data_IF_970320113674
#
_entry.id   IF_970320113674
#
_cell.length_a   1.000
_cell.length_b   1.000
_cell.length_c   1.000
_cell.angle_alpha   90.00
_cell.angle_beta   90.00
_cell.angle_gamma   90.00
#
_symmetry.space_group_name_H-M   'P 1'
#
loop_
_entity.id
_entity.type
_entity.pdbx_description
1 polymer ?
#
# COMPACT_ATOMS: atom_id res chain seq x y z
N UNK A 1 -48.72 21.23 32.29
CA UNK A 1 -47.41 20.63 33.03
C UNK A 1 -47.02 19.25 32.46
N UNK A 2 -46.60 19.30 31.26
CA UNK A 2 -46.20 18.05 31.01
C UNK A 2 -44.80 17.97 30.87
N UNK A 3 -44.17 17.28 31.33
CA UNK A 3 -42.15 16.74 31.27
C UNK A 3 -42.13 15.98 29.70
N UNK A 4 -41.08 16.41 28.96
CA UNK A 4 -41.08 15.32 28.23
C UNK A 4 -39.70 14.17 28.73
N UNK A 5 -39.94 12.76 28.23
CA UNK A 5 -39.22 11.59 28.93
C UNK A 5 -38.63 11.27 27.27
N UNK A 6 -37.21 10.89 27.89
CA UNK A 6 -36.14 10.88 26.45
C UNK A 6 -36.34 9.06 25.89
N UNK A 7 -36.09 8.28 24.67
CA UNK A 7 -36.06 7.38 24.86
C UNK A 7 -34.99 6.52 24.82
N UNK A 8 -35.68 5.27 25.67
CA UNK A 8 -33.86 4.36 25.56
C UNK A 8 -33.57 3.38 24.81
N UNK A 9 -32.36 2.84 24.38
CA UNK A 9 -32.11 1.92 23.34
C UNK A 9 -32.75 0.56 23.63
N UNK A 10 -32.75 -0.36 22.62
CA UNK A 10 -33.03 -1.78 22.69
C UNK A 10 -32.03 -2.36 21.65
N UNK A 11 -30.89 -3.18 22.40
CA UNK A 11 -30.74 -3.89 21.36
C UNK A 11 -31.91 -5.16 21.06
N UNK A 12 -31.72 -5.32 19.64
CA UNK A 12 -31.98 -6.56 19.01
C UNK A 12 -30.90 -7.37 18.73
N UNK A 13 -31.14 -8.75 19.69
CA UNK A 13 -30.52 -9.88 19.68
C UNK A 13 -30.73 -10.34 18.23
N UNK A 14 -29.71 -10.45 17.47
CA UNK A 14 -29.80 -11.84 16.48
C UNK A 14 -30.26 -13.25 16.35
N UNK A 15 -32.10 -13.68 16.23
CA UNK A 15 -31.99 -15.03 16.19
C UNK A 15 -31.57 -15.42 14.84
N UNK A 16 -30.87 -16.87 15.00
CA UNK A 16 -30.43 -17.62 13.86
C UNK A 16 -31.76 -18.31 12.88
N UNK A 17 -31.74 -18.40 11.63
CA UNK A 17 -33.28 -18.24 10.90
C UNK A 17 -32.92 -19.66 10.51
N UNK A 18 -33.85 -20.41 11.40
CA UNK A 18 -34.02 -22.20 11.06
C UNK A 18 -34.40 -22.64 9.71
N UNK A 19 -33.63 -22.74 8.75
CA UNK A 19 -34.06 -22.72 7.75
C UNK A 19 -34.53 -24.62 7.12
N UNK A 20 -34.89 -25.06 8.19
CA UNK A 20 -35.69 -26.50 8.04
C UNK A 20 -37.06 -26.13 8.01
N UNK A 21 -37.87 -24.80 8.65
CA UNK A 21 -38.79 -24.75 8.61
C UNK A 21 -39.80 -23.98 6.87
N UNK A 22 -39.00 -23.24 6.56
CA UNK A 22 -39.01 -23.28 5.57
C UNK A 22 -39.19 -23.86 4.17
N UNK A 23 -38.46 -25.37 4.04
CA UNK A 23 -38.77 -25.91 3.17
C UNK A 23 -40.47 -27.07 3.20
N UNK A 24 -40.92 -27.34 4.14
CA UNK A 24 -42.01 -28.12 4.51
C UNK A 24 -43.17 -27.29 4.22
N UNK A 25 -43.46 -25.92 3.96
CA UNK A 25 -45.05 -25.02 3.52
C UNK A 25 -44.99 -24.94 2.32
N UNK A 26 -45.91 -25.81 1.62
CA UNK A 26 -46.67 -25.33 0.95
C UNK A 26 -46.26 -25.13 -1.12
N UNK A 27 -45.69 -26.14 -1.75
CA UNK A 27 -45.62 -25.75 -2.65
C UNK A 27 -46.95 -26.85 -3.70
N UNK A 28 -47.82 -25.95 -3.69
CA UNK A 28 -48.66 -26.29 -4.39
C UNK A 28 -49.70 -25.24 -5.07
N UNK A 29 -49.11 -24.88 -6.20
CA UNK A 29 -50.06 -24.01 -7.19
C UNK A 29 -49.25 -22.71 -7.35
N UNK A 30 -47.96 -22.78 -7.61
CA UNK A 30 -47.36 -21.92 -9.00
C UNK A 30 -46.87 -22.46 -9.94
N UNK A 31 -47.85 -22.23 -11.38
CA UNK A 31 -47.37 -22.12 -12.95
C UNK A 31 -46.61 -21.61 -13.04
N UNK A 32 -45.31 -22.02 -13.74
CA UNK A 32 -44.71 -21.71 -14.72
C UNK A 32 -43.92 -20.32 -14.65
N UNK A 33 -44.50 -19.58 -13.47
CA UNK A 33 -43.52 -18.13 -13.80
C UNK A 33 -42.69 -17.75 -12.53
N UNK A 34 -42.29 -19.08 -11.76
CA UNK A 34 -41.54 -19.01 -10.34
C UNK A 34 -39.69 -19.21 -11.33
N UNK A 35 -39.70 -20.21 -12.32
CA UNK A 35 -38.05 -20.80 -13.05
C UNK A 35 -37.74 -19.42 -13.52
N UNK A 36 -38.90 -18.75 -14.33
CA UNK A 36 -38.14 -17.47 -14.71
C UNK A 36 -37.21 -16.74 -14.58
N UNK A 37 -37.49 -16.73 -12.96
CA UNK A 37 -37.41 -15.51 -12.10
C UNK A 37 -35.98 -15.95 -11.40
N UNK A 38 -35.45 -16.88 -11.25
CA UNK A 38 -34.48 -17.69 -10.36
C UNK A 38 -33.08 -17.32 -11.79
N UNK A 39 -33.35 -17.51 -12.90
CA UNK A 39 -32.42 -17.41 -13.86
C UNK A 39 -32.35 -16.34 -14.27
N UNK A 40 -33.28 -15.68 -14.11
CA UNK A 40 -32.90 -13.71 -14.49
C UNK A 40 -31.52 -13.34 -13.26
N UNK A 41 -32.28 -13.57 -12.03
CA UNK A 41 -31.35 -13.27 -10.77
C UNK A 41 -29.63 -14.05 -10.96
N UNK A 42 -29.35 -15.28 -11.60
CA UNK A 42 -28.29 -15.59 -12.50
C UNK A 42 -27.22 -15.07 -13.24
N UNK A 43 -28.20 -14.39 -14.09
CA UNK A 43 -27.59 -13.39 -14.92
C UNK A 43 -27.22 -11.72 -14.86
N UNK A 44 -27.62 -11.62 -13.66
CA UNK A 44 -27.31 -10.22 -12.80
C UNK A 44 -26.07 -10.53 -12.02
N UNK A 45 -25.25 -11.65 -11.81
CA UNK A 45 -24.18 -12.06 -11.13
C UNK A 45 -22.98 -11.72 -12.63
N UNK A 46 -22.85 -9.97 -12.63
CA UNK A 46 -21.58 -9.60 -13.70
C UNK A 46 -20.31 -10.51 -14.15
N UNK A 47 -20.46 -10.67 -14.95
CA UNK A 47 -18.74 -10.91 -15.44
C UNK A 47 -18.33 -10.43 -15.38
N UNK A 48 -17.03 -10.58 -13.77
CA UNK A 48 -16.42 -9.60 -13.24
C UNK A 48 -15.32 -9.71 -14.46
N UNK A 49 -14.98 -8.49 -15.59
CA UNK A 49 -14.42 -8.50 -16.69
C UNK A 49 -13.57 -7.85 -15.74
N UNK A 50 -12.14 -8.37 -15.60
CA UNK A 50 -10.92 -8.28 -15.10
C UNK A 50 -10.83 -6.68 -16.68
N UNK A 51 -10.87 -5.64 -15.45
CA UNK A 51 -10.28 -4.29 -16.07
C UNK A 51 -8.88 -4.38 -16.68
N UNK A 52 -8.67 -4.84 -17.93
CA UNK A 52 -7.40 -4.69 -18.15
C UNK A 52 -6.77 -2.40 -17.81
N UNK A 53 -5.60 -2.42 -17.20
CA UNK A 53 -5.30 -1.78 -16.53
C UNK A 53 -3.95 -0.62 -18.47
N UNK A 54 -4.55 0.40 -18.34
CA UNK A 54 -3.50 1.24 -19.04
C UNK A 54 -1.63 0.86 -18.73
N UNK A 55 -1.81 1.63 -17.48
CA UNK A 55 -0.35 1.10 -16.82
C UNK A 55 -0.42 0.46 -15.31
N UNK A 56 0.55 -0.27 -14.67
CA UNK A 56 0.97 -0.12 -13.75
C UNK A 56 1.98 0.82 -13.26
N UNK A 57 1.45 1.65 -12.35
CA UNK A 57 2.71 3.11 -11.69
C UNK A 57 2.34 2.70 -10.09
N UNK A 58 4.27 2.45 -10.03
CA UNK A 58 4.53 2.36 -8.79
C UNK A 58 5.40 3.41 -8.07
N UNK A 59 5.08 3.32 -6.70
CA UNK A 59 5.84 4.09 -5.63
C UNK A 59 6.41 3.19 -4.28
N UNK A 60 7.11 3.89 -4.12
CA UNK A 60 7.72 3.07 -2.84
C UNK A 60 9.63 2.64 -2.66
N UNK A 61 9.64 1.96 -1.78
CA UNK A 61 10.94 1.80 -1.23
C UNK A 61 12.00 0.70 -2.20
N UNK A 62 13.29 0.43 -1.51
CA UNK A 62 13.83 -0.72 -2.08
C UNK A 62 13.41 -1.86 -2.11
N UNK A 63 11.96 -2.28 -1.77
CA UNK A 63 11.47 -3.41 -1.73
C UNK A 63 10.77 -3.33 -3.16
N UNK A 64 10.04 -2.43 -3.94
CA UNK A 64 9.27 -2.05 -4.60
C UNK A 64 10.30 -1.57 -5.99
N UNK A 65 11.92 -1.22 -5.91
CA UNK A 65 12.49 -0.24 -6.75
C UNK A 65 13.19 -1.31 -7.98
N UNK A 66 12.97 -1.00 -9.24
CA UNK A 66 13.40 -2.12 -10.53
C UNK A 66 14.77 -1.73 -10.87
N UNK A 67 15.84 -0.99 -9.89
CA UNK A 67 17.27 -0.11 -10.17
C UNK A 67 17.09 1.33 -10.85
N UNK A 68 16.17 2.22 -10.19
CA UNK A 68 16.46 3.37 -10.18
C UNK A 68 17.36 3.68 -9.46
N UNK A 69 17.51 2.99 -8.29
CA UNK A 69 18.27 3.74 -7.04
C UNK A 69 20.11 3.61 -7.76
N UNK A 70 20.39 2.36 -8.08
CA UNK A 70 21.49 2.01 -8.76
C UNK A 70 21.79 2.71 -10.65
N UNK A 71 20.38 3.30 -10.94
CA UNK A 71 20.61 3.92 -12.02
C UNK A 71 21.06 5.06 -11.50
N UNK A 72 20.63 6.11 -10.50
CA UNK A 72 21.52 6.91 -10.07
C UNK A 72 22.48 7.09 -9.16
N UNK A 73 22.72 6.08 -8.36
CA UNK A 73 24.01 6.05 -8.12
C UNK A 73 25.15 5.73 -8.88
N UNK A 74 24.92 5.07 -10.20
CA UNK A 74 25.76 4.55 -11.79
C UNK A 74 26.05 6.36 -12.17
N UNK A 75 25.24 7.19 -12.10
CA UNK A 75 25.71 8.64 -12.39
C UNK A 75 26.79 9.24 -12.15
N UNK A 76 27.47 8.63 -10.98
CA UNK A 76 28.52 9.19 -9.61
C UNK A 76 30.02 8.84 -9.99
N UNK A 77 29.13 7.22 -10.33
CA UNK A 77 30.28 6.28 -10.16
C UNK A 77 30.95 5.89 -11.44
N UNK A 78 32.37 5.83 -11.68
CA UNK A 78 33.15 5.55 -12.20
C UNK A 78 33.03 4.45 -13.16
N UNK A 79 33.39 3.98 -14.89
CA UNK A 79 32.38 2.75 -15.73
C UNK A 79 32.70 1.29 -14.56
N UNK A 80 34.16 1.41 -14.23
CA UNK A 80 34.34 0.08 -13.32
C UNK A 80 33.34 -0.21 -11.88
N UNK A 81 32.88 0.40 -11.57
CA UNK A 81 31.89 0.28 -10.07
C UNK A 81 30.95 0.77 -10.37
N UNK A 82 30.00 0.69 -12.03
CA UNK A 82 28.97 0.84 -12.29
C UNK A 82 28.02 -0.52 -12.06
N UNK A 83 26.85 -0.25 -11.30
CA UNK A 83 26.29 -1.39 -11.06
C UNK A 83 25.27 -1.90 -12.49
N UNK A 84 25.08 -3.30 -12.89
CA UNK A 84 24.63 -3.97 -14.06
C UNK A 84 23.05 -3.19 -13.83
N UNK A 85 22.84 -3.10 -15.14
CA UNK A 85 21.26 -2.73 -15.80
C UNK A 85 20.22 -3.71 -14.82
N UNK A 86 19.42 -3.00 -14.11
CA UNK A 86 18.23 -4.09 -13.60
C UNK A 86 18.53 -3.96 -11.93
N UNK A 87 20.04 -4.29 -11.75
CA UNK A 87 20.42 -4.31 -10.34
C UNK A 87 19.13 -3.67 -9.34
N UNK A 88 18.42 -4.47 -8.20
CA UNK A 88 17.64 -4.18 -7.51
C UNK A 88 18.01 -4.89 -5.89
N UNK A 89 16.96 -4.62 -5.14
CA UNK A 89 17.29 -5.03 -3.84
C UNK A 89 16.41 -6.92 -3.56
N UNK A 90 16.94 -7.41 -4.94
CA UNK A 90 16.17 -8.41 -4.95
C UNK A 90 17.48 -10.04 -4.93
N UNK A 91 17.60 -11.09 -4.99
CA UNK A 91 18.46 -11.71 -5.36
C UNK A 91 19.19 -11.55 -7.28
N UNK A 92 19.23 -10.35 -6.81
CA UNK A 92 20.29 -9.84 -8.40
C UNK A 92 20.54 -11.22 -9.18
N UNK A 93 20.17 -11.40 -10.40
CA UNK A 93 19.23 -10.41 -11.40
C UNK A 93 17.83 -10.95 -11.01
N UNK A 94 17.08 -11.29 -10.25
CA UNK A 94 15.90 -11.87 -10.19
C UNK A 94 14.86 -10.11 -9.88
N UNK A 95 13.77 -10.31 -10.10
CA UNK A 95 13.02 -9.23 -10.00
C UNK A 95 12.58 -9.03 -8.85
N UNK A 96 12.20 -7.81 -8.24
CA UNK A 96 11.36 -7.36 -6.89
C UNK A 96 9.55 -7.59 -7.31
N UNK A 97 8.88 -7.70 -6.44
CA UNK A 97 7.67 -8.28 -6.27
C UNK A 97 6.92 -7.26 -7.28
N UNK A 98 6.60 -6.06 -7.28
CA UNK A 98 6.46 -4.99 -8.23
C UNK A 98 6.58 -5.03 -9.60
N UNK A 99 7.45 -5.87 -10.34
CA UNK A 99 7.91 -6.14 -11.72
C UNK A 99 7.06 -7.05 -12.18
N UNK A 100 7.19 -8.13 -11.37
CA UNK A 100 5.93 -8.91 -11.69
C UNK A 100 4.56 -8.92 -11.55
N UNK A 101 4.14 -7.74 -10.32
CA UNK A 101 2.82 -7.31 -10.80
C UNK A 101 2.46 -6.35 -12.10
N UNK A 102 3.63 -5.56 -12.62
CA UNK A 102 3.86 -4.42 -13.82
C UNK A 102 3.89 -5.93 -15.15
N UNK A 103 4.06 -6.56 -14.78
CA UNK A 103 4.17 -7.91 -16.33
C UNK A 103 2.97 -8.63 -15.96
N UNK A 104 2.13 -8.91 -15.19
CA UNK A 104 0.75 -9.37 -14.88
C UNK A 104 -0.21 -8.76 -15.64
N UNK A 105 -0.57 -7.46 -15.51
CA UNK A 105 -1.25 -6.65 -15.13
C UNK A 105 -1.47 -5.67 -16.71
N UNK A 106 0.30 -4.79 -17.10
CA UNK A 106 0.14 -4.69 -18.12
C UNK A 106 0.13 -3.49 -18.22
N UNK A 107 0.23 -2.59 -19.31
CA UNK A 107 0.15 -1.32 -19.63
C UNK A 107 2.15 -1.30 -20.43
N UNK A 108 2.18 -0.05 -21.32
CA UNK A 108 3.86 0.25 -21.68
C UNK A 108 4.32 0.36 -20.54
N UNK A 109 4.46 0.25 -19.48
CA UNK A 109 4.81 0.08 -17.99
C UNK A 109 6.34 -1.03 -18.47
N UNK A 110 7.41 -0.88 -19.17
CA UNK A 110 8.49 -1.91 -19.38
C UNK A 110 8.52 -3.01 -18.08
N UNK A 111 8.28 -2.91 -17.08
CA UNK A 111 9.35 -3.29 -15.70
C UNK A 111 10.49 -3.29 -15.50
N UNK A 112 10.81 -2.01 -16.19
CA UNK A 112 12.14 -1.61 -15.30
C UNK A 112 12.39 -0.13 -14.75
N UNK A 113 13.78 0.12 -14.95
CA UNK A 113 13.96 1.67 -14.34
C UNK A 113 13.29 3.08 -15.10
N UNK A 114 12.73 3.95 -14.19
CA UNK A 114 12.23 4.92 -15.27
C UNK A 114 13.00 5.55 -16.15
N UNK A 115 14.68 5.55 -15.83
CA UNK A 115 15.45 5.95 -17.18
C UNK A 115 15.53 4.88 -18.42
N UNK A 116 14.77 4.22 -18.17
CA UNK A 116 15.11 2.52 -19.20
C UNK A 116 13.22 3.05 -19.67
N UNK A 117 12.41 4.21 -18.87
CA UNK A 117 11.46 4.12 -19.56
C UNK A 117 10.16 3.29 -18.98
N UNK A 118 10.08 2.65 -17.95
CA UNK A 118 9.52 2.26 -16.76
C UNK A 118 8.06 3.30 -16.05
N UNK A 119 7.50 2.64 -15.48
CA UNK A 119 6.54 3.41 -14.98
C UNK A 119 6.60 2.81 -13.31
N UNK A 120 7.19 2.48 -12.82
CA UNK A 120 8.23 2.35 -11.44
C UNK A 120 8.61 3.19 -11.29
N UNK A 121 8.34 4.50 -10.05
CA UNK A 121 9.04 5.47 -9.63
C UNK A 121 9.71 5.17 -7.82
N UNK A 122 9.94 3.79 -7.52
CA UNK A 122 10.31 3.63 -6.51
C UNK A 122 11.55 3.56 -6.12
N UNK A 123 11.85 3.90 -5.18
CA UNK A 123 13.73 4.41 -4.92
C UNK A 123 14.23 3.40 -3.96
N UNK A 124 15.18 2.63 -4.03
CA UNK A 124 15.47 2.27 -2.76
C UNK A 124 16.38 3.34 -1.16
N UNK A 125 15.62 3.21 -0.10
CA UNK A 125 15.48 4.10 0.97
C UNK A 125 14.37 5.47 0.85
N UNK A 126 13.98 5.23 -0.10
CA UNK A 126 12.87 6.27 0.34
C UNK A 126 11.82 5.95 1.36
N UNK A 127 11.22 6.99 2.37
CA UNK A 127 10.68 7.39 3.40
C UNK A 127 9.21 7.29 2.69
N UNK A 128 8.47 7.42 3.75
CA UNK A 128 7.04 7.87 3.27
C UNK A 128 6.46 9.29 2.67
N UNK A 129 7.35 10.50 3.41
CA UNK A 129 7.39 11.83 3.61
C UNK A 129 8.60 12.34 4.12
N UNK A 130 9.06 13.48 3.82
CA UNK A 130 9.80 14.56 4.01
C UNK A 130 9.63 15.32 5.74
N UNK A 131 8.19 15.12 6.33
CA UNK A 131 8.11 15.90 7.43
C UNK A 131 9.29 15.61 8.26
N UNK A 132 9.35 17.07 8.96
CA UNK A 132 10.83 17.61 9.43
C UNK A 132 10.70 16.42 11.16
N UNK A 133 9.91 15.98 11.60
CA UNK A 133 10.09 15.01 12.51
C UNK A 133 9.81 13.53 12.48
N UNK A 134 10.77 13.46 10.97
CA UNK A 134 11.61 12.14 10.79
C UNK A 134 12.44 11.87 11.36
N UNK A 135 13.00 10.92 11.89
CA UNK A 135 13.58 10.39 12.76
C UNK A 135 14.97 10.65 12.82
N UNK A 136 15.54 10.78 11.67
CA UNK A 136 16.74 11.12 10.59
C UNK A 136 16.71 11.13 9.37
N UNK A 137 17.15 12.10 8.59
CA UNK A 137 18.18 11.77 7.49
C UNK A 137 17.47 11.03 5.98
N UNK A 138 15.65 10.54 6.33
CA UNK A 138 15.22 10.80 4.78
C UNK A 138 15.65 11.47 4.12
N UNK A 139 16.56 11.15 2.81
CA UNK A 139 17.17 11.85 1.92
C UNK A 139 15.74 12.19 0.73
N UNK A 140 16.03 13.61 0.65
CA UNK A 140 15.04 14.43 -0.23
C UNK A 140 14.70 14.16 -1.48
N UNK A 141 15.64 13.43 -2.03
CA UNK A 141 15.75 13.23 -3.48
C UNK A 141 14.49 11.82 -3.70
N UNK A 142 13.88 11.87 -3.12
CA UNK A 142 12.89 9.90 -3.15
C UNK A 142 12.06 9.59 -2.68
N UNK A 143 11.73 10.83 -1.44
CA UNK A 143 10.23 9.79 -0.53
C UNK A 143 8.97 9.89 -1.71
N UNK A 144 8.46 8.50 -1.21
CA UNK A 144 7.41 8.06 -1.75
C UNK A 144 6.11 9.31 -2.40
N UNK A 145 6.08 10.44 -1.22
CA UNK A 145 5.03 11.31 -1.61
C UNK A 145 5.57 12.16 -2.82
N UNK A 146 7.16 12.26 -3.05
CA UNK A 146 7.73 13.11 -3.76
C UNK A 146 7.56 12.67 -5.37
N UNK A 147 7.69 10.90 -5.12
CA UNK A 147 7.77 9.72 -6.16
C UNK A 147 6.29 10.16 -6.69
N UNK A 148 5.04 10.38 -6.24
CA UNK A 148 3.69 10.95 -6.33
C UNK A 148 3.70 12.38 -7.39
N UNK A 149 4.09 12.68 -6.34
CA UNK A 149 4.44 14.19 -6.70
C UNK A 149 4.48 14.93 -8.25
N UNK A 150 5.99 13.88 -8.47
CA UNK A 150 6.88 13.70 -9.83
C UNK A 150 5.55 13.08 -10.83
N UNK A 151 5.31 12.10 -10.72
CA UNK A 151 4.74 11.43 -11.89
C UNK A 151 2.81 12.46 -11.79
N UNK A 152 2.64 13.00 -11.05
CA UNK A 152 1.54 14.00 -10.97
C UNK A 152 1.69 14.91 -12.15
N UNK A 153 2.99 15.34 -11.82
CA UNK A 153 3.64 16.72 -12.44
C UNK A 153 3.98 16.53 -14.33
N UNK A 154 4.42 15.37 -14.13
CA UNK A 154 5.12 14.40 -15.51
C UNK A 154 3.95 14.07 -16.89
N UNK A 155 2.82 14.10 -16.10
CA UNK A 155 1.49 13.69 -16.56
C UNK A 155 0.23 14.54 -16.44
N UNK A 156 0.23 15.73 -16.12
CA UNK A 156 -1.16 16.51 -15.85
C UNK A 156 -2.00 16.17 -14.88
N UNK A 157 -1.70 15.09 -13.99
CA UNK A 157 -3.03 14.23 -13.38
C UNK A 157 -2.32 12.82 -13.06
N UNK A 158 -3.59 12.11 -12.65
CA UNK A 158 -3.38 10.47 -12.41
C UNK A 158 -4.28 9.91 -13.48
N UNK A 159 -3.68 8.84 -14.59
CA UNK A 159 -5.22 7.98 -15.17
C UNK A 159 -5.73 7.24 -14.26
N UNK A 160 -6.78 7.69 -14.56
CA UNK A 160 -8.08 6.86 -13.55
C UNK A 160 -8.18 5.53 -13.85
N UNK A 161 -7.48 5.34 -14.93
CA UNK A 161 -7.59 3.56 -15.76
C UNK A 161 -6.11 2.75 -15.53
N UNK A 162 -5.42 3.62 -14.78
CA UNK A 162 -3.87 2.78 -14.19
C UNK A 162 -3.78 2.53 -12.94
N UNK A 163 -3.21 1.04 -12.71
CA UNK A 163 -3.15 0.64 -11.30
C UNK A 163 -2.03 1.23 -10.99
N UNK A 164 -2.21 1.91 -9.59
CA UNK A 164 -1.30 2.48 -8.79
C UNK A 164 -0.71 1.34 -7.52
N UNK A 165 0.40 1.75 -6.82
CA UNK A 165 1.00 0.95 -5.87
C UNK A 165 1.44 1.39 -5.55
N UNK A 166 1.23 1.93 -3.85
CA UNK A 166 2.78 2.77 -2.85
C UNK A 166 2.92 1.62 -2.10
N UNK A 167 4.34 1.46 -1.91
CA UNK A 167 4.36 0.70 -1.06
C UNK A 167 5.97 1.04 0.07
N UNK A 168 5.91 1.50 1.27
CA UNK A 168 6.97 1.74 1.83
C UNK A 168 6.79 2.51 2.98
N UNK A 169 7.95 2.75 4.01
CA UNK A 169 7.37 2.83 5.27
C UNK A 169 8.60 1.96 6.19
N UNK A 170 9.59 0.95 5.98
CA UNK A 170 10.42 0.67 6.60
C UNK A 170 11.67 1.48 6.32
N UNK A 171 11.87 2.41 5.55
CA UNK A 171 13.00 3.23 6.59
C UNK A 171 12.22 4.16 7.02
N UNK A 172 10.89 5.06 7.39
CA UNK A 172 10.48 5.50 8.35
C UNK A 172 10.84 5.13 10.29
N UNK A 173 11.00 3.69 10.10
CA UNK A 173 10.79 2.96 11.08
C UNK A 173 12.48 3.12 12.32
N UNK A 174 13.26 3.60 11.52
CA UNK A 174 14.99 3.01 11.81
C UNK A 174 14.92 2.30 13.04
N UNK A 175 14.42 0.72 12.73
CA UNK A 175 14.99 -0.17 13.47
C UNK A 175 15.76 -0.91 13.27
N UNK A 176 16.88 -1.13 12.90
CA UNK A 176 18.23 -1.59 12.75
C UNK A 176 19.71 -0.78 12.48
N UNK A 177 20.76 -1.02 13.13
CA UNK A 177 21.62 -0.35 13.44
C UNK A 177 21.87 0.09 14.44
N UNK A 178 22.95 1.47 14.65
CA UNK A 178 23.66 1.82 16.03
C UNK A 178 22.71 2.61 16.87
N UNK A 179 21.56 3.41 16.11
CA UNK A 179 20.25 4.22 16.35
C UNK A 179 19.03 3.70 16.95
N UNK A 180 19.27 1.81 15.87
CA UNK A 180 18.30 0.97 16.01
C UNK A 180 17.08 1.05 16.62
N UNK A 181 15.89 0.97 17.13
CA UNK A 181 14.88 0.55 17.78
C UNK A 181 14.82 -1.12 18.19
N UNK A 182 14.82 -1.70 17.37
CA UNK A 182 15.10 -2.97 17.48
C UNK A 182 16.67 -3.04 17.48
N UNK A 183 17.85 -2.58 17.93
CA UNK A 183 19.13 -3.13 18.14
C UNK A 183 18.83 -2.14 19.51
N UNK A 184 18.70 -1.61 20.17
CA UNK A 184 18.46 -1.40 21.34
C UNK A 184 17.48 -2.04 22.40
N UNK A 185 16.46 -2.40 21.83
CA UNK A 185 15.74 -3.69 22.72
C UNK A 185 16.43 -4.79 22.80
N UNK A 186 17.61 -4.94 21.28
CA UNK A 186 18.02 -6.00 21.70
C UNK A 186 19.78 -6.23 22.68
N UNK A 187 20.22 -4.89 22.68
CA UNK A 187 20.78 -4.60 23.34
C UNK A 187 20.77 -4.38 25.04
N UNK A 188 19.32 -4.07 25.18
CA UNK A 188 18.80 -4.11 26.37
C UNK A 188 18.43 -5.48 26.97
N UNK A 189 17.78 -6.35 26.43
CA UNK A 189 17.81 -7.62 26.93
C UNK A 189 19.15 -8.01 27.12
N UNK A 190 20.30 -8.17 26.29
CA UNK A 190 21.46 -8.68 26.44
C UNK A 190 22.33 -8.02 27.98
N UNK A 191 22.07 -6.87 28.32
CA UNK A 191 22.30 -5.99 29.53
C UNK A 191 21.52 -7.05 30.45
N UNK A 192 20.02 -7.14 30.38
CA UNK A 192 19.30 -7.61 31.54
C UNK A 192 18.46 -6.38 32.26
N UNK A 193 18.40 -5.42 31.49
CA UNK A 193 17.95 -4.07 32.04
C UNK A 193 16.78 -3.91 31.77
N UNK A 194 15.52 -4.18 32.59
CA UNK A 194 14.35 -3.89 32.25
C UNK A 194 13.97 -2.66 32.28
N UNK A 195 14.49 -1.17 32.15
CA UNK A 195 14.21 -0.12 32.06
C UNK A 195 14.61 0.11 30.80
N UNK A 196 15.77 -0.41 30.05
CA UNK A 196 16.20 0.01 29.01
C UNK A 196 15.47 -0.84 28.13
N UNK A 197 15.33 -1.85 28.28
CA UNK A 197 13.90 -2.31 27.48
C UNK A 197 12.47 -1.61 26.81
N UNK A 198 12.17 -0.82 28.55
CA UNK A 198 11.15 -0.56 28.46
C UNK A 198 11.50 1.13 27.58
N UNK A 199 12.35 1.75 27.83
CA UNK A 199 12.82 2.71 26.65
C UNK A 199 13.01 2.25 24.69
N UNK A 200 13.36 1.17 25.18
CA UNK A 200 13.43 0.63 23.63
C UNK A 200 12.12 0.51 22.45
N UNK A 201 11.51 -0.18 23.77
CA UNK A 201 9.71 -0.08 22.99
C UNK A 201 9.18 1.51 23.25
N UNK A 202 9.43 1.78 23.96
CA UNK A 202 9.19 3.23 23.75
C UNK A 202 9.31 4.06 22.44
N UNK A 203 10.59 4.17 22.29
CA UNK A 203 10.97 4.57 21.05
C UNK A 203 10.40 3.88 19.66
N UNK A 204 10.30 2.72 19.57
CA UNK A 204 9.79 1.44 18.70
C UNK A 204 8.06 2.29 18.62
N UNK A 205 7.08 2.09 20.02
CA UNK A 205 5.88 2.81 19.46
C UNK A 205 6.30 4.35 19.33
N UNK A 206 6.64 5.09 19.08
CA UNK A 206 6.56 6.55 18.77
C UNK A 206 6.99 6.35 17.16
N UNK A 207 7.93 5.72 16.78
CA UNK A 207 8.28 5.59 15.51
C UNK A 207 7.08 4.58 14.38
N UNK A 208 6.09 3.61 15.34
CA UNK A 208 5.11 3.44 14.72
C UNK A 208 3.75 4.54 14.45
N UNK A 209 3.58 5.23 15.89
CA UNK A 209 2.54 6.28 15.70
C UNK A 209 2.97 7.34 14.86
N UNK A 210 4.10 7.75 14.41
CA UNK A 210 4.51 8.87 13.78
C UNK A 210 4.50 7.93 12.45
N UNK A 211 5.16 7.11 11.95
CA UNK A 211 4.54 6.43 10.44
C UNK A 211 3.01 6.41 10.27
N UNK A 212 2.42 5.87 11.09
CA UNK A 212 0.61 6.08 10.67
C UNK A 212 0.10 7.39 10.67
N UNK A 213 0.97 8.36 11.57
CA UNK A 213 0.33 9.59 10.80
C UNK A 213 1.18 10.38 9.59
N UNK A 214 2.40 9.99 9.25
CA UNK A 214 3.11 10.44 7.89
C UNK A 214 1.94 9.63 6.67
N UNK A 215 2.33 8.31 6.63
CA UNK A 215 1.12 7.50 5.87
C UNK A 215 -0.34 7.97 5.62
N UNK A 216 -1.27 7.98 6.80
CA UNK A 216 -2.24 8.95 6.46
C UNK A 216 -2.16 10.05 5.79
N UNK A 217 -1.12 10.96 5.74
CA UNK A 217 -1.23 12.43 5.66
C UNK A 217 -0.89 12.14 4.15
N UNK A 218 0.38 11.52 3.36
CA UNK A 218 0.78 10.98 2.06
C UNK A 218 -0.28 10.27 1.64
N UNK A 219 -0.95 9.66 1.58
CA UNK A 219 -2.05 8.77 1.02
C UNK A 219 -3.63 10.05 0.97
N UNK A 220 -3.78 10.68 2.20
CA UNK A 220 -4.82 11.74 2.08
C UNK A 220 -4.55 13.11 0.78
N UNK A 221 -3.23 13.46 0.80
CA UNK A 221 -2.37 14.32 -0.38
C UNK A 221 -2.67 13.77 -1.78
N UNK A 222 -2.57 12.62 -2.07
CA UNK A 222 -2.37 11.70 -3.31
C UNK A 222 -4.17 11.40 -3.38
N UNK A 223 -5.09 11.17 -2.80
CA UNK A 223 -6.34 11.15 -2.32
C UNK A 223 -7.02 12.52 -3.07
N UNK A 224 -6.31 13.86 -2.71
CA UNK A 224 -6.93 15.13 -2.57
C UNK A 224 -6.78 15.52 -4.17
N UNK A 225 -5.42 14.91 -4.61
CA UNK A 225 -5.04 15.17 -5.99
C UNK A 225 -5.85 14.48 -7.55
N UNK A 226 -6.42 13.53 -6.99
CA UNK A 226 -7.16 12.62 -8.20
C UNK A 226 -8.55 13.01 -7.85
N UNK A 227 -8.92 13.75 -6.75
CA UNK A 227 -10.37 14.33 -6.47
C UNK A 227 -10.45 15.66 -7.82
N UNK A 228 -9.41 16.39 -8.41
CA UNK A 228 -9.75 17.35 -9.41
C UNK A 228 -9.92 16.50 -10.99
N UNK A 229 -9.80 15.62 -11.18
CA UNK A 229 -10.11 14.98 -12.52
C UNK A 229 -11.11 14.50 -12.90
#
# INVERSE_FOLDING_TARGET
>A
MTRCARPAQHHARATALNWQQLINGGLRGFSCWGTALLTTLWSLAGAAQAQPFNAVVVFGDSLSDPGNAADLQNRQAPPRLQYPEGTNFSTNPDWVWTQYVEKFYGGPGKHRSLKKGGTNYAMGGACISTEPDSTRGCSQQGSAQSQMMRHLADHGGADPDSLYILWGGSNDLNLVGPEGSLTAVGQALGLGSPSAVTDGVYVLSHQLNNLSRRSRRAALDYLQQIKFL
#
